data_IF_381211552891
#
_entry.id   IF_381211552891
#
_cell.length_a   1.000
_cell.length_b   1.000
_cell.length_c   1.000
_cell.angle_alpha   90.00
_cell.angle_beta   90.00
_cell.angle_gamma   90.00
#
_symmetry.space_group_name_H-M   'P 1'
#
loop_
_entity.id
_entity.type
_entity.pdbx_description
1 polymer ?
#
# COMPACT_ATOMS: atom_id res chain seq x y z
N UNK A 1 68.39 -20.64 16.09
CA UNK A 1 67.52 -20.06 16.76
C UNK A 1 66.07 -20.64 16.91
N UNK A 2 65.12 -21.45 17.53
CA UNK A 2 65.41 -21.98 18.78
C UNK A 2 64.70 -23.32 18.65
N UNK A 3 64.88 -24.37 19.17
CA UNK A 3 63.82 -25.41 20.16
C UNK A 3 62.81 -25.72 20.26
N UNK A 4 62.20 -26.64 19.43
CA UNK A 4 61.41 -27.64 20.73
C UNK A 4 60.28 -27.07 21.29
N UNK A 5 58.89 -27.20 21.04
CA UNK A 5 58.53 -28.16 22.40
C UNK A 5 57.16 -28.62 22.01
N UNK A 6 57.08 -30.72 21.47
CA UNK A 6 55.83 -31.07 21.75
C UNK A 6 55.59 -31.13 23.45
N UNK A 7 54.62 -30.83 23.32
CA UNK A 7 53.74 -31.08 24.94
C UNK A 7 52.15 -31.96 24.81
N UNK A 8 52.51 -33.41 25.00
CA UNK A 8 51.53 -34.21 24.87
C UNK A 8 50.89 -33.87 26.63
N UNK A 9 49.13 -34.01 26.67
CA UNK A 9 48.60 -33.78 27.88
C UNK A 9 47.41 -34.98 27.88
N UNK A 10 47.77 -36.30 27.90
CA UNK A 10 46.63 -37.00 29.00
C UNK A 10 45.20 -37.44 28.45
N UNK A 11 44.62 -38.56 28.62
CA UNK A 11 43.35 -39.34 28.42
C UNK A 11 42.47 -39.54 29.76
N UNK A 12 41.19 -39.15 29.56
CA UNK A 12 40.54 -40.58 29.55
C UNK A 12 39.25 -40.58 29.56
N UNK A 13 39.04 -41.97 29.35
CA UNK A 13 37.99 -43.22 28.27
C UNK A 13 36.63 -43.04 29.30
N UNK A 14 35.39 -43.26 28.78
CA UNK A 14 34.78 -44.07 29.31
C UNK A 14 33.32 -43.79 28.60
N UNK A 15 32.14 -43.96 28.15
CA UNK A 15 30.70 -44.20 28.69
C UNK A 15 29.74 -43.56 27.58
N UNK A 16 29.26 -44.85 26.73
CA UNK A 16 27.85 -45.08 26.86
C UNK A 16 27.24 -44.44 25.27
N UNK A 17 27.11 -45.48 24.53
CA UNK A 17 26.03 -45.59 23.90
C UNK A 17 24.99 -45.56 24.17
N UNK A 18 23.87 -44.73 24.52
CA UNK A 18 22.70 -44.84 24.54
C UNK A 18 21.70 -44.64 23.02
N UNK A 19 21.22 -45.87 23.16
CA UNK A 19 19.66 -46.01 22.10
C UNK A 19 18.94 -45.18 23.20
N UNK A 20 18.11 -43.80 22.47
CA UNK A 20 17.41 -43.64 22.38
C UNK A 20 16.39 -43.05 21.56
N UNK A 21 15.02 -44.38 21.73
CA UNK A 21 14.11 -44.21 20.75
C UNK A 21 13.27 -42.66 20.92
N UNK A 22 12.96 -42.21 19.62
CA UNK A 22 12.13 -41.16 19.08
C UNK A 22 10.92 -40.87 20.34
N UNK A 23 10.77 -41.06 21.45
CA UNK A 23 9.65 -40.99 22.38
C UNK A 23 8.52 -39.66 21.37
N UNK A 24 7.49 -40.13 21.63
CA UNK A 24 6.15 -39.49 20.93
C UNK A 24 5.74 -38.50 21.85
N UNK A 25 6.19 -36.80 21.79
CA UNK A 25 5.99 -36.03 22.06
C UNK A 25 4.09 -35.47 21.41
N UNK A 26 3.53 -36.41 22.25
CA UNK A 26 1.92 -36.29 22.42
C UNK A 26 2.02 -35.70 23.92
N UNK A 27 2.33 -34.15 23.80
CA UNK A 27 1.85 -33.94 24.88
C UNK A 27 1.68 -31.62 24.97
N UNK A 28 1.41 -31.86 23.17
CA UNK A 28 0.96 -30.31 23.46
C UNK A 28 -0.66 -30.04 22.70
N UNK A 29 -1.40 -31.27 22.45
CA UNK A 29 -2.52 -30.90 22.00
C UNK A 29 -3.61 -31.26 23.44
N UNK A 30 -3.94 -30.70 24.09
CA UNK A 30 -5.16 -30.64 24.58
C UNK A 30 -5.41 -29.40 25.78
N UNK A 31 -5.60 -27.65 24.89
CA UNK A 31 -6.51 -26.92 25.56
C UNK A 31 -7.25 -26.19 24.28
N UNK A 32 -7.89 -26.87 23.05
CA UNK A 32 -8.57 -25.31 22.31
C UNK A 32 -10.10 -26.58 22.38
N UNK A 33 -9.95 -27.65 22.66
CA UNK A 33 -11.81 -28.67 22.30
C UNK A 33 -13.08 -28.17 23.37
N UNK A 34 -12.69 -26.87 23.07
CA UNK A 34 -13.96 -26.50 23.23
C UNK A 34 -14.97 -25.03 22.92
N UNK A 35 -14.36 -24.70 21.58
CA UNK A 35 -15.21 -23.89 20.68
C UNK A 35 -15.88 -25.01 19.41
N UNK A 36 -16.99 -25.92 19.04
CA UNK A 36 -17.52 -26.18 18.13
C UNK A 36 -18.15 -25.28 16.89
N UNK A 37 -16.94 -25.84 15.62
CA UNK A 37 -17.98 -25.02 14.27
C UNK A 37 -18.47 -23.72 14.18
N UNK A 38 -17.50 -22.82 13.99
CA UNK A 38 -17.73 -21.33 13.84
C UNK A 38 -17.18 -21.43 12.32
N UNK A 39 -17.64 -21.54 11.23
CA UNK A 39 -17.03 -21.37 10.01
C UNK A 39 -15.51 -20.68 9.93
N UNK A 40 -15.11 -21.11 8.98
CA UNK A 40 -13.64 -20.95 8.35
C UNK A 40 -14.23 -19.65 7.45
N UNK A 41 -14.41 -18.32 7.94
CA UNK A 41 -14.78 -17.11 7.52
C UNK A 41 -13.84 -16.88 6.36
N UNK A 42 -14.35 -16.35 4.99
CA UNK A 42 -13.11 -15.88 4.25
C UNK A 42 -12.59 -14.67 5.10
N UNK A 43 -11.44 -14.31 5.12
CA UNK A 43 -11.28 -12.44 5.19
C UNK A 43 -12.08 -11.60 4.85
N UNK A 44 -12.59 -11.88 3.12
CA UNK A 44 -13.21 -10.93 2.84
C UNK A 44 -14.67 -10.93 3.18
N UNK A 45 -15.62 -12.49 3.85
CA UNK A 45 -16.65 -12.20 4.13
C UNK A 45 -16.74 -11.94 6.10
N UNK A 46 -15.48 -11.49 6.24
CA UNK A 46 -15.74 -10.67 7.86
C UNK A 46 -15.80 -9.17 7.37
N UNK A 47 -14.69 -8.88 5.92
CA UNK A 47 -14.80 -7.35 6.02
C UNK A 47 -16.02 -6.93 5.19
N UNK A 48 -16.81 -8.36 4.30
CA UNK A 48 -18.25 -7.56 4.01
C UNK A 48 -19.09 -7.38 5.12
N UNK A 49 -18.86 -8.38 6.38
CA UNK A 49 -20.04 -8.02 7.37
C UNK A 49 -19.98 -7.04 8.63
N UNK A 50 -18.15 -6.65 8.69
CA UNK A 50 -18.08 -5.44 9.31
C UNK A 50 -18.63 -4.26 8.51
N UNK A 51 -18.28 -4.52 7.14
CA UNK A 51 -18.77 -3.17 6.33
C UNK A 51 -19.92 -3.06 6.53
N UNK A 52 -20.99 -4.17 6.24
CA UNK A 52 -22.70 -3.85 6.73
C UNK A 52 -22.97 -3.36 7.70
N UNK A 53 -22.15 -4.05 8.91
CA UNK A 53 -22.52 -3.49 10.38
C UNK A 53 -22.47 -2.30 10.45
N UNK A 54 -21.57 -1.28 10.20
CA UNK A 54 -20.63 -0.37 10.61
C UNK A 54 -21.79 0.76 9.53
N UNK A 55 -22.26 0.02 7.76
CA UNK A 55 -23.49 0.44 7.30
C UNK A 55 -24.67 0.63 8.33
N UNK A 56 -25.47 -0.32 8.87
CA UNK A 56 -26.52 -0.73 9.64
C UNK A 56 -26.06 0.25 11.00
N UNK A 57 -25.29 0.63 11.17
CA UNK A 57 -24.59 1.31 12.21
C UNK A 57 -24.92 3.10 12.28
N UNK A 58 -24.74 3.40 10.99
CA UNK A 58 -25.02 4.59 10.53
C UNK A 58 -23.62 5.63 10.86
N UNK A 59 -22.59 5.02 11.66
CA UNK A 59 -21.37 5.27 11.31
C UNK A 59 -20.56 5.31 10.29
N UNK A 60 -20.69 4.75 9.27
CA UNK A 60 -20.23 4.67 7.73
C UNK A 60 -20.05 6.31 7.56
N UNK A 61 -20.73 6.68 7.07
CA UNK A 61 -21.01 8.52 6.97
C UNK A 61 -19.91 9.30 7.66
N UNK A 62 -20.23 9.68 9.34
CA UNK A 62 -18.89 9.46 9.76
C UNK A 62 -17.48 9.00 10.11
N UNK A 63 -17.46 7.93 9.63
CA UNK A 63 -16.21 7.26 9.49
C UNK A 63 -15.40 7.77 7.84
N UNK A 64 -16.85 7.52 6.96
CA UNK A 64 -16.06 8.47 5.38
C UNK A 64 -15.67 10.10 5.53
N UNK A 65 -16.37 10.77 6.47
CA UNK A 65 -15.98 11.97 6.73
C UNK A 65 -14.88 12.02 7.54
N UNK A 66 -14.06 11.38 8.43
CA UNK A 66 -12.99 11.43 9.18
C UNK A 66 -12.23 11.05 7.95
N UNK A 67 -12.21 9.83 7.50
CA UNK A 67 -10.94 9.19 6.40
C UNK A 67 -11.26 10.56 5.08
N UNK A 68 -12.38 11.39 4.65
CA UNK A 68 -12.66 12.12 3.80
C UNK A 68 -11.18 13.45 4.03
N UNK A 69 -11.65 13.85 5.83
CA UNK A 69 -10.68 14.95 6.71
C UNK A 69 -9.32 14.78 6.64
N UNK A 70 -9.20 13.70 7.01
CA UNK A 70 -7.83 13.11 6.88
C UNK A 70 -7.17 12.71 5.65
N UNK A 71 -7.99 12.02 4.95
CA UNK A 71 -7.44 12.18 3.27
C UNK A 71 -7.22 13.56 2.52
N UNK A 72 -7.88 14.84 2.77
CA UNK A 72 -7.84 15.87 2.52
C UNK A 72 -6.72 16.83 3.27
N UNK A 73 -6.54 15.94 4.53
CA UNK A 73 -5.19 16.75 5.31
C UNK A 73 -4.03 16.48 5.10
N UNK A 74 -4.00 14.88 4.51
CA UNK A 74 -2.61 14.19 3.74
C UNK A 74 -2.55 14.76 2.65
N UNK A 75 -3.50 15.12 1.55
CA UNK A 75 -3.24 15.46 0.58
C UNK A 75 -2.95 16.83 0.62
N UNK A 76 -4.05 17.38 1.63
CA UNK A 76 -2.82 19.31 1.64
C UNK A 76 -1.36 19.52 2.32
N UNK A 77 -1.17 18.29 2.69
CA UNK A 77 0.48 18.54 4.16
C UNK A 77 1.07 17.56 2.98
N UNK A 78 0.91 16.56 1.44
CA UNK A 78 1.77 16.52 0.79
C UNK A 78 2.06 16.89 -0.52
N UNK A 79 3.32 17.94 0.06
CA UNK A 79 3.64 19.49 -0.86
C UNK A 79 4.79 18.21 -2.26
N UNK A 80 3.80 16.95 -2.50
CA UNK A 80 4.51 16.78 -3.93
C UNK A 80 3.26 15.47 -4.54
N UNK A 81 3.14 16.07 -5.73
CA UNK A 81 3.18 16.22 -6.76
C UNK A 81 1.41 15.66 -7.43
N UNK A 82 0.45 16.30 -6.95
CA UNK A 82 -1.06 16.84 -7.58
C UNK A 82 -0.81 18.30 -7.74
N UNK A 83 -0.72 18.59 -9.42
CA UNK A 83 -0.81 20.66 -8.92
C UNK A 83 -1.87 21.33 -8.81
N UNK A 84 -2.94 20.61 -7.97
CA UNK A 84 -3.96 21.84 -7.51
C UNK A 84 -3.08 22.82 -6.77
N UNK A 85 -2.97 24.01 -7.03
CA UNK A 85 -2.19 24.87 -6.50
C UNK A 85 -3.80 25.96 -5.99
N UNK A 86 -4.35 25.43 -5.28
CA UNK A 86 -4.93 26.25 -3.97
C UNK A 86 -3.91 27.68 -4.29
N UNK A 87 -4.38 28.51 -4.76
CA UNK A 87 -3.64 29.91 -4.35
C UNK A 87 -3.77 30.03 -2.79
N UNK A 88 -2.71 30.36 -1.89
CA UNK A 88 -2.44 30.56 -0.32
C UNK A 88 -3.54 31.98 -1.06
N UNK A 89 -4.55 32.00 -0.40
CA UNK A 89 -5.25 33.47 0.40
C UNK A 89 -4.08 34.15 1.19
N UNK A 90 -2.87 34.79 0.37
CA UNK A 90 -1.82 35.88 1.50
C UNK A 90 -2.99 36.63 1.99
N UNK A 91 -2.54 36.84 3.68
CA UNK A 91 -3.44 37.63 4.28
C UNK A 91 -4.82 37.78 3.91
N UNK A 92 -5.51 36.91 4.21
CA UNK A 92 -7.47 37.27 4.21
C UNK A 92 -7.74 37.96 5.20
N UNK A 93 -7.94 39.23 4.41
CA UNK A 93 -8.24 40.41 4.80
C UNK A 93 -9.14 40.18 6.56
N UNK A 94 -8.52 40.68 7.77
CA UNK A 94 -8.94 40.66 9.00
C UNK A 94 -10.97 40.59 8.87
N UNK A 95 -11.36 41.17 8.19
CA UNK A 95 -12.67 41.46 8.06
C UNK A 95 -13.34 40.13 7.08
N UNK A 96 -12.42 38.95 6.47
CA UNK A 96 -12.99 38.02 5.47
C UNK A 96 -12.78 36.85 6.51
N UNK A 97 -11.52 37.02 7.33
CA UNK A 97 -11.32 35.82 8.99
C UNK A 97 -12.67 35.92 9.70
N UNK A 98 -13.13 37.38 9.67
CA UNK A 98 -14.12 37.77 10.83
C UNK A 98 -15.45 37.37 10.24
N UNK A 99 -15.87 37.40 9.25
CA UNK A 99 -16.93 36.61 8.21
C UNK A 99 -16.80 34.93 8.25
N UNK A 100 -15.82 34.32 8.22
CA UNK A 100 -15.90 32.91 8.26
C UNK A 100 -15.63 32.18 9.21
N UNK A 101 -15.60 33.25 10.36
CA UNK A 101 -15.98 33.06 11.77
C UNK A 101 -17.44 32.91 12.47
N UNK A 102 -17.60 34.56 11.84
CA UNK A 102 -19.15 34.28 12.20
C UNK A 102 -20.40 33.16 11.75
N UNK A 103 -19.81 32.63 10.25
CA UNK A 103 -20.35 31.60 9.62
C UNK A 103 -20.33 30.20 10.16
N UNK A 104 -19.13 29.83 10.73
CA UNK A 104 -18.98 28.82 12.02
C UNK A 104 -19.74 29.09 13.10
N UNK A 105 -20.18 30.02 13.76
CA UNK A 105 -20.75 30.43 14.64
C UNK A 105 -22.22 29.98 14.69
N UNK A 106 -22.57 30.60 13.26
CA UNK A 106 -24.13 30.09 12.56
C UNK A 106 -24.49 29.04 12.58
N UNK A 107 -23.20 28.54 11.65
CA UNK A 107 -23.78 26.81 11.62
C UNK A 107 -23.52 26.07 12.90
N UNK A 108 -22.60 26.87 13.95
CA UNK A 108 -22.58 26.01 15.08
C UNK A 108 -23.83 25.72 16.15
N UNK A 109 -24.25 27.06 16.36
CA UNK A 109 -25.94 27.28 16.76
C UNK A 109 -27.05 26.68 16.47
N UNK A 110 -26.95 26.75 15.11
CA UNK A 110 -27.74 25.72 13.63
C UNK A 110 -27.86 24.59 13.97
N UNK A 111 -26.81 24.30 14.91
CA UNK A 111 -26.84 22.36 15.23
C UNK A 111 -26.39 22.20 13.53
N UNK A 112 -25.95 21.97 12.64
CA UNK A 112 -25.19 21.16 11.13
C UNK A 112 -23.98 21.35 11.38
N UNK A 113 -24.16 19.84 12.46
CA UNK A 113 -22.55 19.41 12.37
C UNK A 113 -22.00 18.87 11.35
N UNK A 114 -22.67 18.33 10.22
CA UNK A 114 -22.08 17.95 9.24
C UNK A 114 -21.53 18.70 8.56
N UNK A 115 -21.73 19.48 8.08
CA UNK A 115 -21.36 21.00 7.46
C UNK A 115 -20.19 21.94 8.39
N UNK A 116 -20.66 21.85 9.35
CA UNK A 116 -19.20 22.45 10.17
C UNK A 116 -17.94 21.73 10.36
N UNK A 117 -17.98 20.71 10.31
CA UNK A 117 -16.75 19.86 10.24
C UNK A 117 -16.03 19.95 8.32
N UNK A 118 -17.22 20.14 7.75
CA UNK A 118 -16.42 20.06 6.23
C UNK A 118 -16.19 21.47 6.57
N UNK A 119 -16.51 22.62 6.28
CA UNK A 119 -16.18 24.03 6.73
C UNK A 119 -14.68 24.14 7.35
N UNK A 120 -15.14 23.95 8.50
CA UNK A 120 -13.87 23.73 9.04
C UNK A 120 -12.66 23.57 8.86
N UNK A 121 -12.90 22.36 7.79
CA UNK A 121 -11.19 21.87 7.49
C UNK A 121 -11.32 22.75 6.15
N UNK A 122 -12.31 23.09 5.22
CA UNK A 122 -11.86 23.91 4.12
C UNK A 122 -11.17 25.09 4.12
N UNK A 123 -11.67 25.65 5.24
CA UNK A 123 -11.62 27.22 5.37
C UNK A 123 -10.10 27.16 6.02
N UNK A 124 -9.82 26.41 6.48
CA UNK A 124 -8.46 25.85 7.25
C UNK A 124 -9.01 27.12 8.70
N UNK A 125 -9.76 27.24 9.40
CA UNK A 125 -9.71 27.65 10.41
C UNK A 125 -9.78 27.13 11.58
N UNK A 126 -8.49 26.71 11.93
CA UNK A 126 -8.37 25.80 13.03
C UNK A 126 -8.20 26.87 14.31
N UNK A 127 -8.05 28.22 14.40
CA UNK A 127 -7.80 28.97 15.34
C UNK A 127 -8.78 30.40 15.26
N UNK A 128 -10.02 30.46 15.01
CA UNK A 128 -11.02 31.27 14.91
C UNK A 128 -12.28 30.85 15.37
N UNK A 129 -12.69 29.30 15.64
CA UNK A 129 -13.76 28.77 16.32
C UNK A 129 -13.76 29.44 17.63
N UNK A 130 -12.30 30.62 18.33
CA UNK A 130 -12.66 31.13 19.71
C UNK A 130 -13.01 32.70 19.65
N UNK A 131 -13.00 33.15 18.68
CA UNK A 131 -13.36 34.88 18.89
C UNK A 131 -14.73 34.93 19.05
N UNK A 132 -14.76 35.74 20.19
CA UNK A 132 -15.84 36.10 20.94
C UNK A 132 -16.76 36.75 19.81
N UNK A 133 -18.34 36.85 19.91
CA UNK A 133 -19.35 36.99 19.08
C UNK A 133 -19.37 38.48 19.01
N UNK A 134 -18.56 40.04 20.15
CA UNK A 134 -18.44 40.88 20.29
C UNK A 134 -16.85 41.20 19.44
N UNK A 135 -15.95 40.25 19.57
CA UNK A 135 -14.73 41.02 18.85
C UNK A 135 -14.82 40.66 17.17
N UNK A 136 -15.78 40.05 16.80
CA UNK A 136 -16.48 39.76 15.46
C UNK A 136 -16.45 40.58 14.91
N UNK A 137 -17.85 41.38 15.56
CA UNK A 137 -18.92 42.54 15.19
C UNK A 137 -17.93 43.62 15.46
N UNK A 138 -16.95 43.99 15.83
CA UNK A 138 -15.72 45.15 16.03
C UNK A 138 -15.15 44.75 14.73
N UNK A 139 -14.29 43.84 15.20
CA UNK A 139 -13.48 43.66 13.67
C UNK A 139 -13.69 43.77 12.34
N UNK A 140 -15.28 43.78 12.24
CA UNK A 140 -16.23 44.04 10.94
C UNK A 140 -16.49 45.50 10.75
N UNK A 141 -15.96 46.68 11.96
CA UNK A 141 -16.31 47.93 11.55
C UNK A 141 -17.58 48.04 12.42
N UNK A 142 -18.77 47.71 13.41
CA UNK A 142 -19.64 48.18 13.86
C UNK A 142 -19.16 48.18 15.14
N UNK A 143 -18.97 49.97 15.44
CA UNK A 143 -18.28 50.58 16.48
C UNK A 143 -19.59 51.10 17.34
N UNK A 144 -20.71 51.08 17.04
CA UNK A 144 -21.85 51.08 17.74
C UNK A 144 -22.59 50.01 18.37
N UNK A 145 -21.83 49.08 18.65
CA UNK A 145 -22.53 47.56 19.75
C UNK A 145 -23.23 48.29 20.69
N UNK A 146 -24.05 49.51 20.97
CA UNK A 146 -24.58 50.12 22.17
C UNK A 146 -25.84 50.02 21.76
N UNK A 147 -26.27 50.10 20.62
CA UNK A 147 -27.68 50.26 20.18
C UNK A 147 -28.49 48.92 19.62
N UNK A 148 -28.15 47.97 19.80
CA UNK A 148 -28.56 46.87 18.67
C UNK A 148 -28.34 46.05 19.47
N UNK A 149 -30.35 45.64 19.63
CA UNK A 149 -30.29 44.30 19.89
C UNK A 149 -29.47 42.94 19.74
N UNK A 150 -29.22 42.28 20.58
CA UNK A 150 -28.22 41.15 20.30
C UNK A 150 -28.63 40.30 20.30
N UNK A 151 -29.27 39.84 19.26
CA UNK A 151 -29.82 38.64 18.62
C UNK A 151 -28.98 37.43 19.41
N UNK A 152 -30.17 36.22 19.72
CA UNK A 152 -29.86 35.37 20.29
C UNK A 152 -28.90 34.29 19.39
N UNK A 153 -29.17 34.40 18.13
CA UNK A 153 -28.85 33.72 17.30
C UNK A 153 -27.52 34.07 16.91
N UNK A 154 -26.84 34.69 17.14
CA UNK A 154 -25.29 35.45 16.38
C UNK A 154 -25.26 36.08 15.62
N UNK A 155 -23.87 36.67 15.56
CA UNK A 155 -23.23 37.97 15.01
C UNK A 155 -23.85 37.76 13.63
N UNK A 156 -23.67 36.89 12.54
CA UNK A 156 -24.64 36.89 11.21
C UNK A 156 -26.12 37.69 11.00
N UNK A 157 -27.29 37.16 11.85
CA UNK A 157 -27.88 37.69 12.00
C UNK A 157 -27.98 39.42 12.57
N UNK A 158 -27.13 39.91 13.71
CA UNK A 158 -27.27 40.81 14.26
C UNK A 158 -27.01 41.94 13.03
N UNK A 159 -25.78 41.29 12.18
CA UNK A 159 -25.15 41.87 10.79
C UNK A 159 -26.44 42.79 9.60
N UNK A 160 -27.56 41.43 9.58
CA UNK A 160 -28.67 41.67 8.49
C UNK A 160 -29.83 42.42 9.07
N UNK A 161 -29.50 42.59 10.46
CA UNK A 161 -30.62 43.53 10.96
C UNK A 161 -30.14 44.92 10.97
N UNK A 162 -29.01 45.23 10.73
CA UNK A 162 -27.98 46.34 10.76
C UNK A 162 -27.81 46.99 9.62
N UNK A 163 -28.08 45.86 8.51
CA UNK A 163 -27.97 46.52 6.99
C UNK A 163 -29.54 46.84 6.47
N UNK A 164 -30.52 46.26 7.37
CA UNK A 164 -31.63 46.53 6.98
C UNK A 164 -32.12 48.40 7.06
N UNK A 165 -31.59 48.50 8.72
CA UNK A 165 -32.04 49.35 9.00
C UNK A 165 -31.17 50.64 8.64
N UNK A 166 -30.41 50.38 8.01
CA UNK A 166 -30.11 51.51 7.45
C UNK A 166 -30.23 51.44 6.41
N UNK A 167 -30.87 50.61 4.72
CA UNK A 167 -31.11 51.42 3.79
C UNK A 167 -32.76 51.72 3.91
N UNK A 168 -33.30 51.79 5.44
CA UNK A 168 -34.71 52.11 5.60
C UNK A 168 -34.38 53.75 5.94
N UNK A 169 -33.25 53.80 5.98
CA UNK A 169 -32.98 55.94 6.09
C UNK A 169 -32.51 56.20 5.28
N UNK A 170 -33.61 57.30 4.75
CA UNK A 170 -33.99 58.12 3.68
C UNK A 170 -33.13 59.33 4.10
N UNK A 171 -32.18 59.15 2.55
CA UNK A 171 -30.81 60.62 2.94
C UNK A 171 -31.02 62.10 2.59
N UNK A 172 -32.05 62.81 2.35
CA UNK A 172 -32.23 64.02 2.29
C UNK A 172 -31.24 64.70 1.52
N UNK A 173 -30.61 64.85 0.19
CA UNK A 173 -29.56 66.30 0.24
C UNK A 173 -30.34 67.21 -0.51
N UNK A 174 -30.12 68.45 0.31
CA UNK A 174 -30.88 69.64 -0.59
C UNK A 174 -29.45 70.38 -0.89
N UNK A 175 -29.53 70.59 -2.29
CA UNK A 175 -28.64 71.52 -2.71
C UNK A 175 -29.13 72.97 -3.28
N UNK A 176 -28.80 73.67 -3.28
CA UNK A 176 -28.88 75.59 -3.28
C UNK A 176 -28.11 75.64 -4.52
N UNK A 177 -29.23 76.22 -5.88
CA UNK A 177 -27.92 77.04 -6.68
C UNK A 177 -28.36 78.71 -6.03
N UNK A 178 -27.40 78.93 -6.79
CA UNK A 178 -27.16 80.83 -6.81
C UNK A 178 -26.43 80.74 -8.34
N UNK A 179 -27.68 81.44 -8.83
CA UNK A 179 -27.17 81.70 -10.49
C UNK A 179 -26.91 83.70 -10.11
N UNK A 180 -26.03 83.58 -10.53
CA UNK A 180 -25.57 84.65 -11.57
C UNK A 180 -24.77 85.19 -11.98
N UNK A 181 -25.19 85.44 -13.43
CA UNK A 181 -24.41 85.73 -14.82
C UNK A 181 -24.58 87.22 -15.43
N UNK A 182 -23.27 88.30 -15.21
CA UNK A 182 -23.64 89.38 -16.28
C UNK A 182 -24.10 89.15 -17.57
N UNK A 183 -24.77 90.46 -17.96
CA UNK A 183 -25.00 90.54 -19.35
C UNK A 183 -23.90 91.06 -20.38
N UNK A 184 -23.48 89.82 -21.42
CA UNK A 184 -22.66 89.93 -22.53
C UNK A 184 -23.35 89.51 -23.58
N UNK A 185 -24.47 90.13 -23.81
CA UNK A 185 -25.20 90.39 -25.22
C UNK A 185 -24.90 91.37 -26.38
N UNK A 186 -23.69 91.66 -26.17
CA UNK A 186 -23.23 92.49 -27.39
C UNK A 186 -22.59 92.21 -28.96
N UNK A 187 -22.21 92.41 -29.97
CA UNK A 187 -21.57 91.35 -30.99
C UNK A 187 -20.41 90.93 -30.77
N UNK A 188 -19.54 92.13 -29.40
CA UNK A 188 -18.18 91.31 -29.13
C UNK A 188 -18.66 90.10 -28.24
N UNK A 189 -19.72 90.09 -27.46
CA UNK A 189 -19.96 88.74 -26.56
C UNK A 189 -20.36 87.29 -27.46
N UNK A 190 -21.17 87.50 -28.70
CA UNK A 190 -21.43 86.98 -29.71
C UNK A 190 -20.05 86.38 -30.51
N UNK A 191 -18.83 87.09 -30.70
CA UNK A 191 -17.86 86.66 -31.07
C UNK A 191 -17.06 85.64 -30.46
N UNK A 192 -16.37 86.34 -29.31
CA UNK A 192 -15.97 85.48 -28.09
C UNK A 192 -16.99 84.16 -27.91
N UNK A 193 -17.72 84.30 -27.84
CA UNK A 193 -18.72 82.92 -27.50
C UNK A 193 -18.38 81.85 -28.91
N UNK A 194 -18.67 82.60 -30.06
CA UNK A 194 -18.16 81.80 -31.09
C UNK A 194 -16.83 81.45 -31.27
N UNK A 195 -15.52 82.08 -31.41
CA UNK A 195 -14.50 81.62 -30.86
C UNK A 195 -14.24 81.12 -29.89
N UNK A 196 -14.75 81.01 -28.64
CA UNK A 196 -14.74 79.41 -27.82
C UNK A 196 -15.55 78.58 -28.16
N UNK A 197 -16.24 78.57 -28.87
CA UNK A 197 -17.02 77.16 -29.46
C UNK A 197 -16.59 76.85 -30.77
N UNK A 198 -15.55 77.59 -31.36
CA UNK A 198 -15.07 77.05 -32.36
C UNK A 198 -13.24 76.57 -31.95
N UNK A 199 -13.05 76.95 -30.80
CA UNK A 199 -12.10 76.34 -30.82
C UNK A 199 -11.98 75.39 -29.32
N UNK A 200 -13.26 74.82 -28.85
CA UNK A 200 -13.72 73.78 -28.46
C UNK A 200 -13.95 72.73 -29.17
N UNK A 201 -14.38 73.51 -30.63
CA UNK A 201 -14.92 71.67 -31.24
C UNK A 201 -13.09 71.75 -31.55
N UNK A 202 -12.70 72.31 -32.31
CA UNK A 202 -10.80 72.09 -32.74
C UNK A 202 -10.64 71.16 -31.79
N UNK A 203 -10.10 71.58 -30.69
CA UNK A 203 -10.00 70.50 -29.43
C UNK A 203 -10.63 69.46 -29.38
N UNK A 204 -11.67 69.22 -29.36
CA UNK A 204 -12.56 67.91 -29.49
C UNK A 204 -12.29 67.15 -30.73
N UNK A 205 -11.45 67.82 -31.88
CA UNK A 205 -11.72 67.23 -33.23
C UNK A 205 -9.83 66.81 -32.88
N UNK A 206 -9.11 67.29 -32.28
CA UNK A 206 -7.88 66.99 -32.44
C UNK A 206 -8.10 65.52 -30.81
N UNK A 207 -8.72 65.74 -29.76
CA UNK A 207 -8.56 64.72 -29.02
C UNK A 207 -9.31 63.56 -29.87
N UNK A 208 -10.37 63.63 -30.18
CA UNK A 208 -10.97 62.84 -30.91
C UNK A 208 -10.09 61.59 -32.21
N UNK A 209 -9.05 62.56 -33.12
CA UNK A 209 -7.66 62.25 -33.56
C UNK A 209 -7.32 61.06 -33.17
N UNK A 210 -6.63 62.34 -31.83
CA UNK A 210 -5.50 61.51 -30.85
C UNK A 210 -6.12 60.31 -30.34
N UNK A 211 -7.24 59.98 -29.69
CA UNK A 211 -7.96 58.36 -28.90
C UNK A 211 -7.64 57.64 -30.14
N UNK A 212 -8.51 57.86 -31.56
CA UNK A 212 -8.40 57.13 -32.74
C UNK A 212 -6.85 57.03 -33.09
N UNK A 213 -5.74 57.53 -32.91
CA UNK A 213 -4.79 56.59 -33.39
C UNK A 213 -4.11 55.95 -32.32
N UNK A 214 -4.31 56.34 -31.11
CA UNK A 214 -3.94 55.41 -29.57
C UNK A 214 -4.64 54.49 -29.58
N UNK A 215 -5.91 54.01 -29.92
CA UNK A 215 -6.85 52.74 -30.04
C UNK A 215 -6.04 52.09 -31.09
N UNK A 216 -5.73 52.79 -32.47
CA UNK A 216 -4.75 52.14 -33.27
C UNK A 216 -3.74 51.51 -33.24
N UNK A 217 -2.82 52.35 -32.59
CA UNK A 217 -1.36 51.63 -32.02
C UNK A 217 -1.41 50.47 -30.78
N UNK A 218 -2.73 50.65 -30.13
CA UNK A 218 -2.86 50.36 -28.76
C UNK A 218 -3.79 48.51 -29.38
N UNK A 219 -4.37 48.59 -30.36
CA UNK A 219 -4.62 47.35 -31.57
C UNK A 219 -3.57 46.43 -31.90
N UNK A 220 -2.95 47.76 -32.63
CA UNK A 220 -1.12 46.89 -33.49
C UNK A 220 -0.34 45.90 -32.36
N UNK A 221 -0.19 46.98 -31.23
CA UNK A 221 0.49 46.14 -30.41
C UNK A 221 -0.03 44.86 -29.57
N UNK A 222 -1.35 44.57 -29.69
CA UNK A 222 -2.01 43.57 -28.90
C UNK A 222 -1.89 42.60 -30.43
N UNK A 223 -2.05 43.07 -31.17
CA UNK A 223 -1.58 42.18 -32.70
C UNK A 223 -0.07 41.82 -32.92
N UNK A 224 0.59 42.06 -32.64
CA UNK A 224 1.93 41.44 -32.29
C UNK A 224 2.15 41.11 -30.85
N UNK A 225 1.82 41.18 -30.10
CA UNK A 225 2.03 40.39 -28.65
C UNK A 225 1.01 38.80 -28.92
N UNK A 226 0.08 39.34 -29.50
CA UNK A 226 -0.85 37.88 -30.43
C UNK A 226 -0.03 36.89 -31.07
N UNK A 227 0.78 37.58 -32.02
CA UNK A 227 1.51 36.75 -33.19
C UNK A 227 2.73 36.33 -32.31
N UNK A 228 3.38 36.80 -31.62
CA UNK A 228 4.49 36.63 -30.98
C UNK A 228 4.29 35.16 -30.05
N UNK A 229 3.42 35.64 -29.04
CA UNK A 229 2.33 34.29 -28.21
C UNK A 229 2.18 33.45 -28.79
N UNK A 230 1.74 33.34 -29.55
CA UNK A 230 1.28 32.22 -30.95
C UNK A 230 2.36 31.30 -31.63
N UNK A 231 3.55 31.87 -31.72
CA UNK A 231 4.99 31.35 -31.99
C UNK A 231 5.18 30.41 -31.01
N UNK A 232 5.21 31.66 -29.82
CA UNK A 232 5.95 30.71 -28.78
C UNK A 232 5.17 29.44 -28.43
N UNK A 233 3.73 29.90 -28.37
CA UNK A 233 2.92 28.15 -27.89
C UNK A 233 3.23 27.57 -28.89
N UNK A 234 3.20 27.83 -30.40
CA UNK A 234 3.41 26.52 -31.40
C UNK A 234 5.11 26.13 -31.39
N UNK A 235 6.18 26.97 -30.76
CA UNK A 235 7.52 26.22 -30.52
C UNK A 235 7.64 25.42 -29.35
N UNK A 236 6.70 25.80 -27.97
CA UNK A 236 6.91 25.11 -26.74
C UNK A 236 5.70 23.50 -27.51
N UNK A 237 4.51 23.85 -28.02
CA UNK A 237 4.18 22.37 -28.08
C UNK A 237 4.72 21.19 -29.56
N UNK A 238 5.90 21.96 -30.46
CA UNK A 238 6.60 21.00 -31.23
C UNK A 238 8.04 20.13 -30.29
N UNK A 239 8.08 21.28 -29.30
CA UNK A 239 9.33 20.86 -28.24
C UNK A 239 8.68 19.96 -27.57
N UNK A 240 7.45 20.12 -26.97
CA UNK A 240 6.84 18.96 -26.45
C UNK A 240 6.62 17.81 -27.07
N UNK A 241 6.19 17.95 -28.34
CA UNK A 241 5.93 16.56 -29.36
C UNK A 241 7.19 16.36 -29.33
N UNK A 242 8.01 16.43 -29.61
CA UNK A 242 9.71 16.24 -30.43
C UNK A 242 10.39 15.63 -29.19
N UNK A 243 10.76 16.74 -28.23
CA UNK A 243 11.98 15.80 -27.05
C UNK A 243 11.68 15.77 -26.12
N UNK A 244 10.13 15.50 -25.85
CA UNK A 244 9.54 15.18 -24.20
C UNK A 244 9.43 13.96 -25.05
N UNK A 245 8.67 13.58 -25.51
CA UNK A 245 8.37 12.41 -26.19
C UNK A 245 9.74 11.32 -26.48
N UNK A 246 10.80 12.09 -27.61
CA UNK A 246 11.51 11.44 -27.77
C UNK A 246 12.46 10.83 -26.44
N UNK A 247 12.59 11.72 -25.17
CA UNK A 247 12.66 11.19 -23.99
C UNK A 247 11.83 10.08 -23.42
N UNK A 248 10.67 10.66 -23.29
CA UNK A 248 9.75 9.04 -22.80
C UNK A 248 10.30 7.97 -23.60
N UNK A 249 10.20 8.20 -24.63
CA UNK A 249 10.65 6.83 -25.30
C UNK A 249 12.18 6.01 -24.71
N UNK A 250 13.25 6.93 -24.87
CA UNK A 250 14.28 6.12 -24.08
C UNK A 250 14.03 5.79 -22.82
N UNK A 251 13.84 6.63 -21.83
CA UNK A 251 13.40 6.38 -20.54
C UNK A 251 12.96 4.72 -20.90
N UNK A 252 11.70 4.48 -21.65
CA UNK A 252 10.84 2.99 -21.43
C UNK A 252 11.71 2.28 -21.95
N UNK A 253 12.41 2.80 -23.14
CA UNK A 253 13.61 1.83 -23.61
C UNK A 253 14.33 1.22 -22.59
N UNK A 254 15.22 2.05 -21.78
CA UNK A 254 15.87 1.95 -20.82
C UNK A 254 15.16 0.89 -19.43
N UNK A 255 14.00 0.96 -18.79
CA UNK A 255 13.02 0.56 -18.29
C UNK A 255 13.06 -0.99 -18.64
N UNK A 256 12.52 -0.96 -20.26
CA UNK A 256 12.29 -2.08 -20.49
C UNK A 256 13.45 -3.14 -21.03
N UNK A 257 14.60 -2.49 -21.20
CA UNK A 257 15.82 -2.95 -21.14
C UNK A 257 16.40 -3.78 -19.79
N UNK A 258 16.30 -2.45 -18.82
CA UNK A 258 16.66 -3.06 -17.25
C UNK A 258 15.29 -4.49 -16.95
N UNK A 259 14.60 -4.13 -17.38
CA UNK A 259 13.27 -5.61 -16.74
C UNK A 259 13.72 -6.59 -17.32
N UNK A 260 14.50 -6.41 -18.56
CA UNK A 260 14.84 -7.70 -20.00
C UNK A 260 16.08 -8.47 -18.95
N UNK A 261 16.92 -7.12 -18.27
CA UNK A 261 18.35 -8.41 -17.90
C UNK A 261 17.60 -8.71 -16.58
N UNK A 262 17.03 -8.14 -15.95
CA UNK A 262 16.23 -8.61 -14.36
C UNK A 262 15.69 -9.92 -14.29
N UNK A 263 15.37 -10.24 -15.96
CA UNK A 263 14.35 -11.38 -16.04
C UNK A 263 15.44 -12.90 -16.44
N UNK A 264 16.24 -12.24 -17.26
CA UNK A 264 17.52 -13.22 -17.51
C UNK A 264 18.23 -13.69 -16.23
N UNK A 265 18.65 -12.78 -15.64
CA UNK A 265 19.65 -12.69 -14.34
C UNK A 265 18.80 -14.18 -13.55
N UNK A 266 17.25 -13.59 -13.32
CA UNK A 266 16.23 -14.35 -12.92
C UNK A 266 16.26 -15.80 -13.22
N UNK A 267 16.61 -16.06 -14.76
CA UNK A 267 16.06 -17.43 -15.40
C UNK A 267 17.51 -17.89 -15.27
N UNK A 268 18.38 -17.45 -14.96
CA UNK A 268 19.72 -17.84 -15.10
C UNK A 268 19.76 -18.93 -13.68
N UNK A 269 19.33 -17.91 -12.84
CA UNK A 269 20.12 -18.47 -11.24
C UNK A 269 18.72 -19.54 -11.27
N UNK A 270 17.86 -19.45 -12.26
CA UNK A 270 16.41 -20.66 -11.78
C UNK A 270 17.20 -21.77 -12.16
N UNK A 271 17.75 -21.61 -13.59
CA UNK A 271 18.40 -22.85 -14.16
C UNK A 271 19.54 -23.60 -13.63
N UNK A 272 20.68 -22.41 -12.47
CA UNK A 272 21.41 -22.90 -11.75
C UNK A 272 21.06 -23.83 -10.64
N UNK A 273 19.86 -23.49 -9.76
CA UNK A 273 19.15 -24.16 -8.68
C UNK A 273 18.54 -25.32 -9.04
N UNK A 274 18.19 -25.46 -10.21
CA UNK A 274 17.60 -27.04 -10.84
C UNK A 274 18.78 -27.95 -11.64
N UNK A 275 19.36 -27.18 -11.96
CA UNK A 275 20.59 -27.88 -12.19
C UNK A 275 21.72 -28.50 -11.12
N UNK A 276 21.79 -27.76 -10.37
CA UNK A 276 22.01 -28.23 -8.79
C UNK A 276 21.37 -29.38 -8.30
N UNK A 277 20.09 -28.98 -8.15
CA UNK A 277 19.11 -30.00 -7.62
C UNK A 277 18.88 -31.17 -8.44
N UNK A 278 19.41 -31.35 -9.08
CA UNK A 278 18.77 -32.58 -10.39
C UNK A 278 20.57 -33.08 -10.35
N UNK A 279 21.44 -32.63 -9.90
CA UNK A 279 22.85 -33.01 -9.99
C UNK A 279 22.77 -34.46 -8.26
N UNK A 280 22.21 -33.07 -7.51
CA UNK A 280 21.80 -33.86 -5.91
C UNK A 280 20.62 -34.99 -6.50
N UNK A 281 19.81 -34.94 -6.98
CA UNK A 281 19.07 -36.12 -7.20
C UNK A 281 19.90 -37.05 -7.94
N UNK A 282 20.46 -36.97 -9.16
CA UNK A 282 21.49 -38.07 -9.42
C UNK A 282 22.29 -38.82 -8.71
N UNK A 283 23.30 -37.79 -7.78
CA UNK A 283 24.03 -38.09 -6.82
C UNK A 283 23.37 -39.44 -5.99
N UNK A 284 22.33 -39.01 -5.32
CA UNK A 284 21.63 -39.80 -4.06
C UNK A 284 21.16 -40.73 -5.06
N UNK A 285 20.32 -41.17 -6.37
CA UNK A 285 20.07 -42.27 -6.78
C UNK A 285 21.40 -43.42 -7.55
N UNK A 286 22.50 -42.97 -8.03
CA UNK A 286 23.03 -43.63 -7.81
C UNK A 286 23.73 -44.09 -6.32
N UNK A 287 23.88 -43.05 -5.53
CA UNK A 287 24.50 -44.01 -4.20
C UNK A 287 23.33 -44.88 -3.59
N UNK A 288 22.22 -44.70 -3.93
CA UNK A 288 20.74 -45.87 -3.85
C UNK A 288 21.16 -47.31 -4.05
N UNK A 289 21.31 -47.12 -6.00
CA UNK A 289 21.53 -48.33 -7.28
C UNK A 289 22.77 -48.96 -6.42
N UNK A 290 23.75 -48.16 -6.18
CA UNK A 290 24.99 -49.12 -5.52
C UNK A 290 24.55 -49.64 -4.04
N UNK A 291 24.29 -49.20 -3.28
CA UNK A 291 23.59 -49.82 -2.11
C UNK A 291 22.32 -50.87 -2.39
N UNK A 292 21.68 -50.67 -3.43
CA UNK A 292 20.86 -52.12 -3.62
C UNK A 292 21.40 -52.93 -4.19
N UNK A 293 22.81 -52.98 -5.34
CA UNK A 293 23.43 -53.85 -6.14
C UNK A 293 24.08 -54.53 -4.53
N UNK A 294 24.66 -53.85 -3.72
CA UNK A 294 25.35 -54.79 -2.98
C UNK A 294 24.47 -55.55 -1.82
N UNK A 295 23.34 -54.73 -1.30
CA UNK A 295 22.06 -55.83 -0.89
C UNK A 295 21.77 -57.27 -1.73
N UNK A 296 21.84 -57.08 -2.88
CA UNK A 296 21.13 -57.82 -3.92
C UNK A 296 22.29 -59.09 -4.05
N UNK A 297 23.44 -58.59 -4.02
CA UNK A 297 24.78 -59.45 -4.11
C UNK A 297 24.65 -60.48 -2.60
N UNK A 298 24.85 -59.34 -1.22
CA UNK A 298 24.78 -60.14 -0.18
C UNK A 298 23.54 -61.08 -0.41
N UNK A 299 22.62 -61.08 -0.49
CA UNK A 299 20.98 -61.74 -0.52
C UNK A 299 21.44 -63.28 -1.15
N UNK A 300 22.31 -62.64 -2.37
CA UNK A 300 22.54 -64.09 -3.43
C UNK A 300 23.69 -65.07 -2.98
N UNK A 301 24.45 -64.14 -2.18
CA UNK A 301 25.41 -64.98 -1.64
C UNK A 301 24.80 -65.72 -0.20
N UNK A 302 23.53 -65.13 0.62
CA UNK A 302 23.33 -65.76 1.27
C UNK A 302 22.34 -66.68 1.08
N UNK A 303 21.58 -66.54 -0.06
CA UNK A 303 20.72 -67.94 -0.53
C UNK A 303 21.71 -69.01 -1.19
N UNK A 304 22.90 -68.66 -1.34
CA UNK A 304 23.88 -69.97 -2.36
C UNK A 304 24.44 -70.88 -0.79
N UNK A 305 24.85 -69.81 0.03
CA UNK A 305 25.32 -70.71 1.07
C UNK A 305 23.70 -71.65 1.87
N UNK A 306 22.59 -71.35 1.91
CA UNK A 306 21.77 -71.84 2.46
C UNK A 306 21.52 -73.06 1.40
N UNK A 307 21.29 -72.74 0.24
CA UNK A 307 21.34 -74.32 -0.26
C UNK A 307 22.87 -75.59 -0.13
N UNK A 308 24.13 -74.67 0.00
CA UNK A 308 25.01 -75.07 0.58
C UNK A 308 24.82 -76.33 1.60
N UNK A 309 24.42 -75.63 2.46
CA UNK A 309 24.19 -76.14 3.86
C UNK A 309 23.07 -77.10 3.89
N UNK A 310 21.53 -77.13 3.27
CA UNK A 310 20.56 -77.64 2.50
C UNK A 310 21.16 -79.02 2.26
N UNK A 311 22.33 -79.16 1.22
CA UNK A 311 22.95 -80.15 0.15
C UNK A 311 23.88 -80.59 1.22
N UNK A 312 24.52 -80.35 2.35
CA UNK A 312 24.97 -81.05 3.14
C UNK A 312 24.50 -81.59 3.85
N UNK A 313 23.81 -80.95 4.73
CA UNK A 313 22.80 -81.51 5.76
C UNK A 313 21.79 -82.72 4.99
N UNK A 314 21.91 -83.13 3.75
CA UNK A 314 20.91 -84.30 2.63
C UNK A 314 21.96 -84.79 2.91
N UNK A 315 23.31 -84.76 2.49
CA UNK A 315 24.47 -85.92 1.85
C UNK A 315 24.87 -86.10 3.45
N UNK A 316 24.57 -85.51 4.30
CA UNK A 316 24.93 -86.11 5.96
C UNK A 316 23.43 -86.91 6.53
N UNK A 317 22.47 -86.60 5.95
CA UNK A 317 21.55 -87.48 6.13
C UNK A 317 21.08 -88.41 5.62
N UNK A 318 21.69 -88.93 4.61
CA UNK A 318 22.19 -89.93 3.39
C UNK A 318 22.50 -90.58 4.10
N UNK A 319 23.83 -90.64 4.50
CA UNK A 319 24.68 -91.37 5.20
C UNK A 319 24.60 -92.60 6.60
N UNK A 320 23.70 -91.51 7.89
CA UNK A 320 22.94 -91.63 8.83
C UNK A 320 22.09 -93.10 8.55
N UNK A 321 21.01 -92.20 7.14
CA UNK A 321 19.74 -93.65 6.87
C UNK A 321 21.20 -94.47 6.71
N UNK A 322 22.15 -94.78 5.55
CA UNK A 322 22.64 -96.34 4.97
C UNK A 322 23.51 -96.68 6.56
N UNK A 323 23.94 -95.78 7.43
CA UNK A 323 24.78 -96.56 8.59
C UNK A 323 23.45 -96.94 9.61
N UNK A 324 22.22 -96.17 9.50
CA UNK A 324 21.42 -96.71 10.23
C UNK A 324 20.73 -98.42 9.67
N UNK A 325 20.73 -98.76 8.56
CA UNK A 325 19.91 -99.78 7.48
C UNK A 325 21.31 -101.11 8.13
N UNK A 326 22.39 -100.39 8.09
CA UNK A 326 23.41 -101.57 8.20
C UNK A 326 23.80 -101.87 9.59
N UNK A 327 23.54 -100.93 10.83
CA UNK A 327 23.46 -101.24 12.25
C UNK A 327 22.56 -102.29 12.57
N UNK A 328 20.86 -102.03 11.79
CA UNK A 328 19.71 -102.64 11.80
C UNK A 328 19.98 -103.98 11.61
N UNK A 329 20.54 -104.32 9.73
CA UNK A 329 21.13 -105.64 9.21
C UNK A 329 21.76 -106.36 10.29
N UNK A 330 22.92 -105.83 10.78
CA UNK A 330 23.61 -106.45 11.60
C UNK A 330 22.72 -106.96 13.19
N UNK A 331 22.36 -105.67 13.45
CA UNK A 331 21.41 -106.57 14.54
C UNK A 331 20.50 -107.71 14.21
N UNK A 332 19.81 -107.56 13.29
CA UNK A 332 18.93 -109.17 13.01
C UNK A 332 19.65 -110.09 12.45
N UNK A 333 21.26 -109.97 12.30
CA UNK A 333 22.42 -111.08 12.15
C UNK A 333 22.91 -111.89 13.71
N UNK A 334 22.45 -110.83 14.35
CA UNK A 334 23.16 -111.38 15.70
C UNK A 334 21.99 -111.59 16.11
N UNK A 335 20.80 -111.13 16.28
CA UNK A 335 19.32 -111.44 17.26
C UNK A 335 19.20 -113.22 16.67
N UNK A 336 19.41 -113.39 14.96
CA UNK A 336 19.27 -114.40 14.24
C UNK A 336 20.40 -115.48 15.08
N UNK A 337 21.77 -115.62 14.91
CA UNK A 337 22.91 -116.15 15.41
C UNK A 337 22.31 -116.69 17.05
N UNK A 338 21.52 -115.43 17.44
CA UNK A 338 21.52 -115.71 19.37
C UNK A 338 20.52 -116.98 19.30
N UNK A 339 19.74 -116.50 18.64
CA UNK A 339 18.51 -117.85 18.17
C UNK A 339 19.11 -118.80 18.05
N UNK A 340 19.67 -119.37 16.91
CA UNK A 340 20.72 -120.39 16.83
C UNK A 340 21.32 -121.27 17.61
N UNK A 341 22.02 -119.82 18.91
CA UNK A 341 22.36 -120.73 19.96
C UNK A 341 21.75 -121.06 21.07
N UNK A 342 20.80 -120.60 20.95
CA UNK A 342 19.63 -120.67 21.99
C UNK A 342 18.75 -122.25 21.52
N UNK A 343 18.50 -122.07 19.99
CA UNK A 343 18.20 -123.18 19.69
C UNK A 343 19.43 -124.66 19.78
N UNK A 344 20.52 -124.63 19.95
CA UNK A 344 21.76 -125.61 19.94
C UNK A 344 21.84 -125.99 21.60
N UNK A 345 21.12 -124.52 22.38
CA UNK A 345 21.64 -124.93 23.85
C UNK A 345 20.42 -125.94 23.99
N UNK A 346 18.87 -125.26 23.71
CA UNK A 346 18.09 -126.60 23.72
C UNK A 346 17.93 -127.93 23.27
N UNK A 347 18.96 -128.05 22.60
CA UNK A 347 19.30 -129.87 21.95
C UNK A 347 20.37 -130.54 22.89
N UNK A 348 21.11 -129.67 23.41
CA UNK A 348 21.97 -130.36 24.46
C UNK A 348 21.83 -130.90 25.87
N UNK A 349 19.82 -129.57 26.17
CA UNK A 349 19.15 -130.90 27.68
C UNK A 349 18.80 -131.50 27.13
N UNK A 350 18.00 -132.59 26.23
CA UNK A 350 17.37 -133.55 25.98
C UNK A 350 18.66 -134.52 25.58
#
# INVERSE_FOLDING_TARGET
MDYTKFHSYDIPVSGRVSVHEPVSDDRLFVRTSKIKNEELMSQEDFRRRTMEHFRKVGKTDTLKAIFRAELLGNLCSDKRGIGIEFKKPDNLSLKRRALDGAVANYLKKANYTLTLSVFVSDAKIKDSLTLNDKDVLKMLGVTNTSNLPMSTEGPLVTLVDFVEQINNTKKFTMATQTESAPDDQGIDGQLRRLDQDYLMQLEHYKRKTELSTEEKFAQYQRDVDRRANDEISSKIKLFEETTLNAMRLEENAKCRERISSIKDELDKDYMRKCSRLSARERQVMERLEAKEKEVQKLQYQQRQEHLTRMEELHCAQSLLRSDKLEIERSRKELEDRSKRLDSLQNQNLD
#
